data_IF_479681684334
#
_entry.id   IF_479681684334
#
_cell.length_a   1.000
_cell.length_b   1.000
_cell.length_c   1.000
_cell.angle_alpha   90.00
_cell.angle_beta   90.00
_cell.angle_gamma   90.00
#
_symmetry.space_group_name_H-M   'P 1'
#
loop_
_entity.id
_entity.type
_entity.pdbx_description
1 polymer ?
#
# COMPACT_ATOMS: atom_id res chain seq x y z
N UNK A 1 -34.48 51.91 4.12
CA UNK A 1 -33.56 51.39 3.93
C UNK A 1 -33.24 49.89 3.50
N UNK A 2 -33.43 49.37 2.37
CA UNK A 2 -33.37 48.24 1.76
C UNK A 2 -31.65 47.50 1.41
N UNK A 3 -31.48 47.43 2.57
CA UNK A 3 -30.05 46.31 1.83
C UNK A 3 -30.23 45.00 1.71
N UNK A 4 -30.68 44.44 0.50
CA UNK A 4 -30.89 43.06 0.15
C UNK A 4 -29.54 42.26 0.47
N UNK A 5 -29.43 41.41 1.34
CA UNK A 5 -28.66 40.49 1.37
C UNK A 5 -29.24 39.20 0.23
N UNK A 6 -28.61 39.45 -0.47
CA UNK A 6 -28.51 38.81 -2.14
C UNK A 6 -27.52 37.89 -1.08
N UNK A 7 -28.48 36.74 -0.82
CA UNK A 7 -28.12 35.21 -0.38
C UNK A 7 -27.49 34.29 -1.95
N UNK A 8 -26.43 34.33 -2.58
CA UNK A 8 -26.06 34.20 -3.82
C UNK A 8 -25.77 32.47 -3.31
N UNK A 9 -26.77 31.93 -3.54
CA UNK A 9 -26.32 30.25 -3.84
C UNK A 9 -25.96 29.83 -4.87
N UNK A 10 -24.15 30.00 -4.81
CA UNK A 10 -23.81 28.96 -5.82
C UNK A 10 -23.97 27.63 -5.74
N UNK A 11 -24.91 27.66 -6.56
CA UNK A 11 -25.25 25.32 -6.66
C UNK A 11 -24.06 25.53 -7.76
N UNK A 12 -22.61 25.25 -6.23
CA UNK A 12 -21.96 24.23 -7.44
C UNK A 12 -22.54 22.56 -7.33
N UNK A 13 -22.34 22.44 -8.86
CA UNK A 13 -22.81 21.23 -9.52
C UNK A 13 -21.58 20.08 -8.99
N UNK A 14 -21.71 19.19 -8.63
CA UNK A 14 -21.18 18.17 -8.00
C UNK A 14 -19.97 17.83 -9.08
N UNK A 15 -18.85 17.25 -9.06
CA UNK A 15 -17.98 16.49 -10.54
C UNK A 15 -18.41 15.19 -10.81
N UNK A 16 -18.83 15.01 -12.18
CA UNK A 16 -19.11 13.30 -12.83
C UNK A 16 -18.19 12.61 -12.16
N UNK A 17 -18.92 11.27 -11.98
CA UNK A 17 -18.38 10.04 -11.62
C UNK A 17 -18.02 9.46 -12.87
N UNK A 18 -16.57 9.04 -13.34
CA UNK A 18 -15.98 8.24 -13.96
C UNK A 18 -16.22 6.70 -13.08
N UNK A 19 -16.28 5.90 -14.12
CA UNK A 19 -16.53 4.32 -14.04
C UNK A 19 -15.54 3.81 -15.14
N UNK A 20 -15.09 2.77 -14.54
CA UNK A 20 -14.67 1.61 -15.47
C UNK A 20 -14.94 0.41 -15.94
N UNK A 21 -15.32 -0.43 -16.62
CA UNK A 21 -16.26 -1.62 -17.31
C UNK A 21 -15.11 -2.18 -18.22
N UNK A 22 -14.54 -3.36 -17.39
CA UNK A 22 -14.82 -4.17 -16.25
C UNK A 22 -13.28 -3.37 -15.38
N UNK A 23 -13.40 -3.46 -13.98
CA UNK A 23 -12.93 -3.00 -13.20
C UNK A 23 -11.70 -2.64 -12.81
N UNK A 24 -11.10 -2.96 -13.60
CA UNK A 24 -9.17 -3.70 -13.53
C UNK A 24 -8.51 -2.16 -13.95
N UNK A 25 -7.72 -2.12 -13.53
CA UNK A 25 -6.87 -0.85 -13.75
C UNK A 25 -5.58 -1.41 -14.99
N UNK A 26 -5.45 -1.90 -15.26
CA UNK A 26 -4.43 -2.90 -15.72
C UNK A 26 -5.01 -4.07 -16.84
N UNK A 27 -4.72 -3.89 -18.17
CA UNK A 27 -5.16 -4.79 -19.38
C UNK A 27 -4.00 -5.54 -20.36
N UNK A 28 -4.52 -6.28 -20.76
CA UNK A 28 -3.41 -6.87 -21.69
C UNK A 28 -3.58 -5.94 -23.18
N UNK A 29 -2.17 -5.81 -24.01
CA UNK A 29 -2.15 -5.00 -25.00
C UNK A 29 -3.20 -5.74 -26.48
N UNK A 30 -4.06 -4.78 -26.68
CA UNK A 30 -5.24 -5.57 -27.54
C UNK A 30 -6.30 -5.37 -26.66
N UNK A 31 -6.40 -5.48 -26.00
CA UNK A 31 -7.98 -5.62 -24.76
C UNK A 31 -8.45 -4.13 -25.19
N UNK A 32 -10.12 -4.09 -24.79
CA UNK A 32 -10.50 -2.71 -24.43
C UNK A 32 -11.18 -2.60 -23.49
N UNK A 33 -11.48 -1.53 -23.11
CA UNK A 33 -12.34 -1.55 -21.81
C UNK A 33 -13.19 -0.36 -21.51
N UNK A 34 -14.38 -0.12 -21.28
CA UNK A 34 -15.52 0.75 -21.79
C UNK A 34 -15.68 1.79 -20.07
N UNK A 35 -14.95 3.35 -20.78
CA UNK A 35 -15.37 4.31 -19.77
C UNK A 35 -16.70 4.26 -19.72
N UNK A 36 -17.11 4.89 -18.68
CA UNK A 36 -18.66 5.68 -18.71
C UNK A 36 -18.64 7.08 -17.75
N UNK A 37 -18.89 8.09 -17.76
CA UNK A 37 -19.66 9.22 -17.43
C UNK A 37 -20.80 9.62 -16.56
N UNK A 38 -20.89 9.42 -15.64
CA UNK A 38 -22.29 9.67 -14.53
C UNK A 38 -22.24 11.37 -14.49
N UNK A 39 -23.00 11.53 -14.52
CA UNK A 39 -22.91 13.08 -13.94
C UNK A 39 -24.76 13.63 -13.89
N UNK A 40 -24.72 14.43 -12.78
CA UNK A 40 -26.16 14.88 -12.53
C UNK A 40 -26.60 16.19 -13.40
N UNK A 41 -27.69 15.99 -13.78
CA UNK A 41 -28.32 16.98 -14.64
C UNK A 41 -29.60 17.76 -14.07
N UNK A 42 -30.21 18.73 -13.75
CA UNK A 42 -31.22 19.08 -13.31
C UNK A 42 -31.78 19.29 -14.30
N UNK A 43 -33.20 18.68 -14.58
CA UNK A 43 -34.77 18.36 -15.24
C UNK A 43 -35.33 19.60 -15.85
N UNK A 44 -34.70 20.94 -15.32
CA UNK A 44 -34.89 22.06 -15.75
C UNK A 44 -34.26 22.60 -16.95
N UNK A 45 -33.29 21.95 -17.45
CA UNK A 45 -32.34 22.70 -18.44
C UNK A 45 -32.63 21.98 -19.49
N UNK A 46 -33.64 21.08 -19.90
CA UNK A 46 -34.49 19.86 -20.90
C UNK A 46 -34.15 20.50 -22.26
N UNK A 47 -33.29 21.30 -23.15
CA UNK A 47 -33.26 21.54 -24.20
C UNK A 47 -31.88 21.35 -24.97
N UNK A 48 -30.96 20.73 -24.10
CA UNK A 48 -29.43 20.15 -25.56
C UNK A 48 -29.52 19.19 -24.81
N UNK A 49 -28.67 18.20 -25.28
CA UNK A 49 -28.51 16.91 -24.60
C UNK A 49 -26.69 16.92 -24.31
N UNK A 50 -26.66 16.77 -23.28
CA UNK A 50 -25.24 16.91 -22.76
C UNK A 50 -24.37 16.18 -23.52
N UNK A 51 -23.09 17.07 -24.08
CA UNK A 51 -22.04 16.41 -24.99
C UNK A 51 -21.17 15.97 -23.56
N UNK A 52 -20.99 15.09 -23.27
CA UNK A 52 -19.70 14.49 -22.25
C UNK A 52 -18.34 15.11 -22.71
N UNK A 53 -17.53 15.60 -22.47
CA UNK A 53 -16.26 16.02 -22.76
C UNK A 53 -15.15 14.84 -22.22
N UNK A 54 -14.48 14.31 -22.94
CA UNK A 54 -13.54 13.32 -22.52
C UNK A 54 -12.02 13.47 -22.92
N UNK A 55 -11.41 13.78 -21.67
CA UNK A 55 -9.87 13.71 -21.46
C UNK A 55 -9.07 12.55 -21.44
N UNK A 56 -7.82 12.92 -22.09
CA UNK A 56 -6.65 11.62 -22.25
C UNK A 56 -5.39 12.70 -21.67
N UNK A 57 -5.05 12.58 -20.62
CA UNK A 57 -4.24 13.62 -19.95
C UNK A 57 -4.64 14.89 -20.41
N UNK A 58 -3.60 15.49 -21.37
CA UNK A 58 -4.35 16.78 -21.82
C UNK A 58 -5.29 16.96 -23.10
N UNK A 59 -4.92 15.93 -23.68
CA UNK A 59 -5.54 15.93 -25.05
C UNK A 59 -7.34 15.86 -24.67
N UNK A 60 -8.09 16.30 -25.75
CA UNK A 60 -9.44 15.98 -26.01
C UNK A 60 -9.79 14.87 -26.60
N UNK A 61 -10.30 13.72 -26.21
CA UNK A 61 -10.66 13.04 -27.29
C UNK A 61 -12.34 13.47 -28.03
N UNK A 62 -12.77 12.97 -29.60
CA UNK A 62 -13.74 13.28 -30.16
C UNK A 62 -14.75 13.17 -29.87
N UNK A 63 -15.05 12.02 -28.59
CA UNK A 63 -16.24 11.84 -28.88
C UNK A 63 -17.21 12.55 -27.29
N UNK A 64 -18.75 12.82 -27.76
CA UNK A 64 -19.35 13.29 -27.16
C UNK A 64 -20.16 12.41 -26.26
N UNK A 65 -20.39 10.75 -26.37
CA UNK A 65 -20.99 9.76 -25.38
C UNK A 65 -20.45 10.04 -24.38
N UNK A 66 -21.75 9.59 -23.32
CA UNK A 66 -21.57 9.49 -22.35
C UNK A 66 -20.59 7.95 -22.14
N UNK A 67 -20.20 7.17 -22.93
CA UNK A 67 -19.44 5.84 -22.83
C UNK A 67 -18.44 6.42 -24.23
N UNK A 68 -17.19 5.93 -23.62
CA UNK A 68 -16.00 5.18 -24.61
C UNK A 68 -15.59 3.98 -24.64
N UNK A 69 -14.88 3.31 -25.45
CA UNK A 69 -13.69 1.90 -25.76
C UNK A 69 -12.93 2.70 -25.22
N UNK A 70 -11.72 2.25 -24.89
CA UNK A 70 -10.26 2.96 -25.17
C UNK A 70 -9.19 1.45 -24.58
N UNK A 71 -8.17 1.44 -25.03
CA UNK A 71 -7.00 0.76 -25.17
C UNK A 71 -5.39 1.29 -25.60
N UNK A 72 -5.50 2.29 -24.66
CA UNK A 72 -4.42 2.83 -24.92
C UNK A 72 -4.32 3.08 -23.59
N UNK A 73 -3.03 3.14 -22.74
CA UNK A 73 -3.18 3.46 -21.25
C UNK A 73 -2.75 5.28 -21.31
N UNK A 74 -3.19 5.41 -20.07
CA UNK A 74 -3.18 6.60 -19.68
C UNK A 74 -4.03 7.73 -18.52
N UNK A 75 -3.99 8.69 -18.63
CA UNK A 75 -4.87 9.56 -17.41
C UNK A 75 -6.11 9.80 -17.86
N UNK A 76 -7.27 9.04 -17.84
CA UNK A 76 -8.96 9.44 -18.31
C UNK A 76 -9.47 10.45 -17.11
N UNK A 77 -10.36 11.41 -17.97
CA UNK A 77 -11.15 12.27 -16.90
C UNK A 77 -12.58 12.39 -18.19
N UNK A 78 -13.62 13.18 -17.35
CA UNK A 78 -14.62 12.83 -17.98
C UNK A 78 -15.23 14.42 -17.27
N UNK A 79 -15.83 15.29 -17.58
CA UNK A 79 -16.50 16.55 -17.63
C UNK A 79 -18.08 16.63 -18.46
N UNK A 80 -18.73 16.53 -17.70
CA UNK A 80 -20.32 17.25 -18.13
C UNK A 80 -20.51 18.65 -17.92
N UNK A 81 -21.31 18.74 -19.06
CA UNK A 81 -21.89 20.41 -18.68
C UNK A 81 -22.22 20.66 -17.45
N UNK A 82 -21.06 21.93 -17.31
CA UNK A 82 -21.40 23.50 -15.94
C UNK A 82 -20.55 22.35 -14.59
N UNK A 83 -20.06 21.38 -14.77
CA UNK A 83 -19.49 20.27 -13.83
C UNK A 83 -18.10 20.39 -13.78
N UNK A 84 -17.39 20.37 -12.82
CA UNK A 84 -16.14 20.49 -12.69
C UNK A 84 -15.73 19.06 -13.05
N UNK A 85 -14.45 18.89 -13.18
CA UNK A 85 -13.59 17.77 -13.85
C UNK A 85 -13.71 16.67 -13.35
N UNK A 86 -13.99 15.24 -13.33
CA UNK A 86 -14.07 14.01 -12.77
C UNK A 86 -12.81 13.73 -12.15
N UNK A 87 -12.40 13.30 -10.91
CA UNK A 87 -11.29 12.33 -10.60
C UNK A 87 -10.63 11.46 -11.48
N UNK A 88 -9.06 11.22 -11.73
CA UNK A 88 -8.56 10.18 -12.77
C UNK A 88 -8.88 9.02 -12.71
N UNK A 89 -8.87 8.30 -13.91
CA UNK A 89 -8.91 6.94 -13.79
C UNK A 89 -7.47 6.35 -14.79
N UNK A 90 -6.21 5.91 -13.82
CA UNK A 90 -5.07 5.55 -14.68
C UNK A 90 -5.48 4.03 -15.14
N UNK A 91 -5.55 3.92 -16.63
CA UNK A 91 -5.39 2.58 -17.16
C UNK A 91 -3.96 2.36 -17.85
N UNK A 92 -3.38 1.97 -17.76
CA UNK A 92 -1.87 0.71 -17.65
C UNK A 92 -2.68 -0.61 -18.84
N UNK A 93 -1.51 -0.38 -19.73
CA UNK A 93 -1.58 -1.68 -20.94
C UNK A 93 -0.20 -2.00 -21.11
N UNK A 94 -0.09 -3.72 -20.76
CA UNK A 94 0.84 -4.37 -20.72
C UNK A 94 1.05 -5.70 -21.49
N UNK A 95 2.45 -5.93 -21.97
CA UNK A 95 2.96 -6.62 -22.90
C UNK A 95 3.42 -7.95 -22.32
N UNK A 96 3.44 -8.01 -21.02
CA UNK A 96 3.87 -9.34 -20.32
C UNK A 96 3.44 -10.23 -20.29
N UNK A 97 3.45 -10.91 -19.88
CA UNK A 97 2.61 -12.83 -19.76
C UNK A 97 1.50 -12.95 -19.28
N UNK A 98 2.37 -12.11 -17.59
CA UNK A 98 1.03 -12.06 -16.45
C UNK A 98 0.71 -10.61 -16.08
N UNK A 99 -0.48 -10.07 -15.91
CA UNK A 99 -0.84 -8.55 -15.47
C UNK A 99 -1.35 -9.14 -13.94
N UNK A 100 -1.15 -7.81 -13.26
CA UNK A 100 -1.75 -7.64 -11.86
C UNK A 100 -3.02 -6.76 -12.29
N UNK A 101 -4.46 -7.52 -11.88
CA UNK A 101 -5.41 -6.27 -11.92
C UNK A 101 -6.02 -6.10 -10.86
N UNK A 102 -5.90 -4.72 -10.72
CA UNK A 102 -6.52 -4.10 -9.13
C UNK A 102 -7.84 -3.24 -9.42
N UNK A 103 -8.77 -2.74 -8.48
CA UNK A 103 -9.49 -1.73 -8.66
C UNK A 103 -9.20 -0.48 -8.96
N UNK A 104 -9.73 0.03 -9.78
CA UNK A 104 -10.04 1.56 -10.02
C UNK A 104 -10.64 2.46 -9.10
N UNK A 105 -11.63 1.85 -8.32
CA UNK A 105 -11.77 2.50 -6.90
C UNK A 105 -11.07 2.32 -6.05
N UNK A 106 -11.09 3.67 -4.92
CA UNK A 106 -10.63 3.81 -3.99
C UNK A 106 -11.31 2.69 -3.06
N UNK A 107 -10.13 1.92 -2.24
CA UNK A 107 -10.80 1.02 -1.47
C UNK A 107 -11.01 1.71 0.55
N UNK A 108 -11.60 1.54 0.89
CA UNK A 108 -11.46 2.30 2.56
C UNK A 108 -11.11 1.13 3.13
N UNK A 109 -10.46 1.65 4.64
CA UNK A 109 -10.33 0.73 5.97
C UNK A 109 -11.62 -0.28 6.02
N UNK A 110 -11.40 -1.12 6.52
CA UNK A 110 -12.49 -1.92 6.63
C UNK A 110 -13.66 -2.67 5.32
N UNK A 111 -13.37 -2.26 4.27
CA UNK A 111 -13.47 -2.79 2.85
C UNK A 111 -12.69 -3.74 2.44
N UNK A 112 -13.37 -4.44 1.45
CA UNK A 112 -12.68 -5.58 1.05
C UNK A 112 -11.89 -5.29 -0.18
N UNK A 113 -10.27 -5.53 -0.13
CA UNK A 113 -9.73 -5.13 -1.29
C UNK A 113 -9.54 -7.04 -2.41
N UNK A 114 -9.46 -6.54 -3.50
CA UNK A 114 -9.44 -7.76 -4.53
C UNK A 114 -8.44 -7.40 -5.35
N UNK A 115 -7.34 -8.09 -5.99
CA UNK A 115 -6.29 -8.20 -6.34
C UNK A 115 -6.51 -9.35 -7.09
N UNK A 116 -6.65 -9.68 -8.40
CA UNK A 116 -6.29 -10.46 -9.56
C UNK A 116 -5.07 -10.58 -10.12
N UNK A 117 -4.64 -12.11 -9.94
CA UNK A 117 -3.80 -11.89 -11.45
C UNK A 117 -4.16 -12.35 -12.26
N UNK A 118 -3.99 -13.12 -13.75
CA UNK A 118 -4.42 -12.95 -14.94
C UNK A 118 -3.19 -12.87 -16.12
N UNK A 119 -3.09 -14.28 -16.35
CA UNK A 119 -1.97 -14.78 -17.43
C UNK A 119 -2.87 -14.38 -18.83
N UNK A 120 -2.03 -14.13 -19.73
CA UNK A 120 -2.28 -13.92 -20.98
C UNK A 120 -3.37 -14.75 -21.87
N UNK A 121 -3.78 -14.68 -22.78
CA UNK A 121 -5.30 -15.17 -23.33
C UNK A 121 -6.24 -15.61 -22.23
N UNK A 122 -5.94 -15.42 -21.06
CA UNK A 122 -6.34 -15.96 -19.84
C UNK A 122 -6.00 -17.57 -19.52
N UNK A 123 -5.38 -17.98 -20.10
CA UNK A 123 -4.64 -19.00 -19.34
C UNK A 123 -4.37 -19.38 -17.47
N UNK A 124 -4.01 -20.90 -17.61
CA UNK A 124 -4.47 -20.89 -16.57
C UNK A 124 -2.85 -20.16 -15.48
N UNK A 125 -2.51 -19.58 -14.91
CA UNK A 125 -1.67 -19.72 -13.66
C UNK A 125 -1.33 -20.48 -12.51
N UNK A 126 -0.24 -21.44 -12.89
CA UNK A 126 0.12 -22.38 -11.96
C UNK A 126 1.18 -21.29 -10.90
N UNK A 127 1.07 -22.31 -9.69
CA UNK A 127 2.14 -22.12 -8.50
C UNK A 127 1.88 -20.66 -8.65
N UNK A 128 0.54 -19.53 -8.75
CA UNK A 128 0.48 -18.14 -8.45
C UNK A 128 1.24 -18.00 -7.02
N UNK A 129 1.87 -16.66 -6.97
CA UNK A 129 2.42 -16.15 -5.53
C UNK A 129 1.81 -14.39 -6.07
N UNK A 130 1.44 -14.00 -4.71
CA UNK A 130 0.84 -12.64 -4.88
C UNK A 130 2.04 -11.65 -3.64
N UNK A 131 2.99 -10.73 -4.27
CA UNK A 131 3.38 -10.28 -3.22
C UNK A 131 3.57 -9.00 -2.51
N UNK A 132 2.97 -8.46 -1.86
CA UNK A 132 3.58 -7.50 -1.29
C UNK A 132 5.18 -6.63 -1.13
N UNK A 133 5.12 -5.16 -1.12
CA UNK A 133 6.20 -4.38 -1.19
C UNK A 133 7.12 -5.91 -1.30
N UNK A 134 7.38 -6.84 -2.10
CA UNK A 134 8.47 -7.97 -2.49
C UNK A 134 8.74 -8.99 -1.74
N UNK A 135 7.25 -9.08 -0.55
CA UNK A 135 7.32 -10.26 0.58
C UNK A 135 6.24 -11.01 -0.47
N UNK A 136 5.91 -12.35 -0.24
CA UNK A 136 5.36 -13.05 -0.37
C UNK A 136 4.24 -13.30 0.59
N UNK A 137 3.00 -12.91 0.18
CA UNK A 137 1.62 -12.41 1.33
C UNK A 137 0.90 -14.04 0.86
N UNK A 138 0.70 -14.37 -0.30
CA UNK A 138 -0.44 -15.23 -0.47
C UNK A 138 0.16 -16.47 -1.83
N UNK A 139 -0.05 -17.83 -1.63
CA UNK A 139 0.16 -18.75 -2.49
C UNK A 139 -1.39 -19.59 -2.78
N UNK A 140 -1.12 -19.72 -4.25
CA UNK A 140 -2.12 -20.75 -4.66
C UNK A 140 -1.57 -21.56 -5.28
N UNK A 141 -2.32 -22.80 -5.57
CA UNK A 141 -1.99 -24.07 -6.89
C UNK A 141 -1.93 -23.66 -8.16
N UNK A 142 -3.27 -22.96 -8.34
CA UNK A 142 -3.67 -22.47 -10.07
C UNK A 142 -4.15 -20.64 -9.59
N UNK A 143 -4.67 -20.45 -10.90
CA UNK A 143 -5.23 -19.08 -10.72
C UNK A 143 -6.59 -18.91 -9.78
N UNK A 144 -6.42 -17.51 -9.41
CA UNK A 144 -7.02 -17.25 -7.92
C UNK A 144 -6.79 -16.07 -7.47
N UNK A 145 -7.96 -15.22 -7.10
CA UNK A 145 -8.15 -13.84 -6.45
C UNK A 145 -7.63 -13.77 -4.91
N UNK A 146 -6.94 -12.78 -5.19
CA UNK A 146 -6.28 -12.46 -3.30
C UNK A 146 -6.94 -11.43 -2.71
N UNK A 147 -8.08 -11.92 -1.75
CA UNK A 147 -8.64 -11.07 -0.93
C UNK A 147 -8.42 -10.68 -0.03
N UNK A 148 -8.18 -9.25 0.54
CA UNK A 148 -8.12 -9.04 1.72
C UNK A 148 -9.42 -8.33 2.33
N UNK A 149 -9.88 -9.70 3.08
CA UNK A 149 -11.58 -8.90 3.45
C UNK A 149 -11.56 -8.08 4.76
N UNK A 150 -10.79 -7.18 4.86
CA UNK A 150 -10.80 -5.95 5.77
C UNK A 150 -9.61 -4.95 5.71
N UNK A 151 -9.56 -4.41 4.49
CA UNK A 151 -8.41 -3.60 4.09
C UNK A 151 -8.00 -2.96 5.52
N UNK A 152 -6.83 -2.52 5.65
CA UNK A 152 -6.30 -1.60 6.42
C UNK A 152 -5.06 -0.76 5.60
N UNK A 153 -4.91 0.24 6.74
CA UNK A 153 -3.78 1.51 6.14
C UNK A 153 -2.31 0.45 5.38
N UNK A 154 -2.31 -0.15 6.57
CA UNK A 154 -0.86 -1.14 6.11
C UNK A 154 -0.56 -2.15 5.24
N UNK A 155 -2.29 -2.20 4.35
CA UNK A 155 -2.13 -2.91 3.18
C UNK A 155 -1.86 -2.07 2.03
N UNK A 156 -1.57 -0.91 2.07
CA UNK A 156 -1.40 0.15 1.13
C UNK A 156 0.59 -0.54 0.98
N UNK A 157 0.28 -0.03 -0.32
CA UNK A 157 1.82 -0.74 -1.34
C UNK A 157 1.49 -1.11 -2.49
N UNK A 158 2.88 -1.55 -2.85
CA UNK A 158 2.92 -1.92 -4.13
C UNK A 158 3.20 -3.81 -4.57
N UNK A 159 2.20 -4.33 -5.27
CA UNK A 159 1.81 -5.64 -5.71
C UNK A 159 2.29 -6.25 -6.52
N UNK A 160 2.54 -7.41 -6.41
CA UNK A 160 3.23 -8.04 -8.08
C UNK A 160 2.46 -9.50 -7.83
N UNK A 161 2.46 -9.83 -8.44
CA UNK A 161 1.88 -11.87 -9.06
C UNK A 161 3.29 -12.12 -10.13
N UNK A 162 3.49 -13.59 -8.98
CA UNK A 162 4.06 -14.39 -10.07
C UNK A 162 3.94 -16.25 -10.21
N UNK A 163 4.19 -16.59 -11.41
CA UNK A 163 4.24 -18.05 -11.51
C UNK A 163 3.93 -18.33 -13.19
N UNK A 164 3.42 -19.51 -13.04
CA UNK A 164 4.34 -20.30 -14.19
C UNK A 164 3.04 -20.64 -15.46
N UNK A 165 3.26 -20.58 -17.03
CA UNK A 165 1.64 -20.81 -17.21
C UNK A 165 2.75 -21.89 -18.39
N UNK A 166 1.68 -22.88 -18.77
CA UNK A 166 1.87 -23.71 -19.84
C UNK A 166 2.37 -23.33 -21.39
N UNK A 167 3.35 -22.31 -21.68
CA UNK A 167 4.11 -22.08 -22.59
C UNK A 167 5.20 -23.04 -22.70
N UNK A 168 5.64 -23.25 -24.15
CA UNK A 168 6.47 -24.28 -24.41
C UNK A 168 7.59 -23.47 -24.54
N UNK A 169 8.39 -22.20 -24.17
CA UNK A 169 9.22 -21.21 -24.23
C UNK A 169 10.26 -21.34 -23.08
N UNK A 170 9.94 -21.70 -21.54
CA UNK A 170 10.66 -21.95 -20.60
C UNK A 170 9.85 -22.18 -19.66
N UNK A 171 10.11 -22.99 -18.39
CA UNK A 171 9.49 -23.12 -17.38
C UNK A 171 9.78 -22.48 -16.10
N UNK A 172 10.54 -21.17 -16.26
CA UNK A 172 10.53 -20.22 -15.40
C UNK A 172 9.16 -19.40 -15.04
N UNK A 173 9.03 -19.13 -13.67
CA UNK A 173 8.31 -17.94 -13.16
C UNK A 173 8.45 -17.00 -13.53
N UNK A 174 7.29 -16.54 -14.18
CA UNK A 174 7.14 -15.15 -14.56
C UNK A 174 6.37 -14.04 -13.71
N UNK A 175 6.87 -12.62 -13.72
CA UNK A 175 5.78 -11.67 -12.48
C UNK A 175 5.35 -10.35 -13.82
N UNK A 176 4.44 -10.24 -13.10
CA UNK A 176 3.80 -9.19 -13.46
C UNK A 176 4.71 -7.83 -13.03
N UNK A 177 4.11 -6.75 -13.91
CA UNK A 177 4.36 -5.23 -13.32
C UNK A 177 4.08 -5.01 -11.94
N UNK A 178 4.51 -4.21 -11.55
CA UNK A 178 4.18 -3.65 -9.84
C UNK A 178 3.08 -2.66 -10.08
N UNK A 179 2.06 -2.71 -9.03
CA UNK A 179 1.38 -2.24 -8.81
C UNK A 179 0.77 -1.83 -7.88
N UNK A 180 0.72 -0.15 -7.42
CA UNK A 180 0.56 0.84 -6.65
C UNK A 180 -0.97 0.51 -5.96
N UNK A 181 -1.26 0.44 -4.44
CA UNK A 181 -2.25 0.17 -4.37
C UNK A 181 -2.38 1.32 -2.97
N UNK A 182 -3.75 1.83 -2.40
CA UNK A 182 -3.77 2.50 -1.47
C UNK A 182 -5.03 2.39 -0.90
N UNK A 183 -4.90 1.86 0.58
CA UNK A 183 -5.99 2.23 1.09
C UNK A 183 -6.59 3.34 2.18
N UNK A 184 -7.59 3.86 2.10
CA UNK A 184 -7.95 5.21 2.43
C UNK A 184 -8.25 5.18 3.70
N UNK A 185 -8.10 6.00 4.60
CA UNK A 185 -8.99 5.87 6.20
C UNK A 185 -9.75 6.91 6.29
N UNK A 186 -11.26 6.87 6.49
CA UNK A 186 -12.22 7.65 6.36
C UNK A 186 -11.82 8.66 7.88
N UNK A 187 -11.95 9.79 7.10
CA UNK A 187 -11.71 10.98 8.32
C UNK A 187 -12.08 11.24 9.65
N UNK A 188 -13.60 10.28 9.81
CA UNK A 188 -13.99 10.38 11.22
C UNK A 188 -13.59 9.34 12.36
N UNK A 189 -12.67 8.77 11.58
CA UNK A 189 -12.44 7.12 12.78
C UNK A 189 -10.88 7.73 13.36
N UNK A 190 -10.94 8.55 13.45
CA UNK A 190 -9.41 8.51 14.57
C UNK A 190 -9.86 9.78 15.18
N UNK A 191 -10.12 8.99 16.86
CA UNK A 191 -10.31 9.99 17.83
C UNK A 191 -9.37 11.19 17.82
N UNK A 192 -9.87 12.49 18.15
CA UNK A 192 -9.53 13.54 18.43
C UNK A 192 -8.17 13.44 19.76
N UNK A 193 -7.11 13.46 19.57
CA UNK A 193 -5.75 12.91 20.30
C UNK A 193 -6.32 14.11 21.36
N UNK A 194 -6.33 13.24 22.75
CA UNK A 194 -6.80 13.81 23.93
C UNK A 194 -5.73 15.13 23.94
N UNK A 195 -6.11 16.16 24.04
CA UNK A 195 -5.15 17.50 24.57
C UNK A 195 -4.07 17.00 25.73
N UNK A 196 -2.53 16.80 25.19
CA UNK A 196 -1.79 16.79 26.50
C UNK A 196 -2.00 18.13 27.28
N UNK A 197 -2.45 18.77 28.01
CA UNK A 197 -2.29 19.34 28.83
C UNK A 197 -1.44 18.83 30.09
N UNK A 198 -0.61 19.82 30.83
CA UNK A 198 0.25 19.74 31.19
C UNK A 198 -0.14 19.14 32.80
N UNK A 199 -0.33 18.37 33.31
CA UNK A 199 -0.31 18.05 34.46
C UNK A 199 0.03 18.83 35.92
N UNK A 200 -0.94 19.74 36.54
CA UNK A 200 -0.14 20.07 37.69
C UNK A 200 -0.96 19.67 38.89
N UNK A 201 0.48 18.77 38.95
CA UNK A 201 0.70 18.71 41.24
C UNK A 201 2.07 17.92 40.72
N UNK A 202 3.22 18.52 41.06
CA UNK A 202 4.53 18.60 41.31
C UNK A 202 5.07 20.26 42.53
N UNK A 203 3.77 20.46 43.15
CA UNK A 203 4.14 21.66 44.31
C UNK A 203 3.64 21.10 45.34
N UNK A 204 4.37 20.35 45.91
CA UNK A 204 4.69 19.93 47.56
C UNK A 204 5.92 19.24 47.85
N UNK A 205 5.95 20.45 48.92
CA UNK A 205 7.51 20.47 49.14
C UNK A 205 8.05 19.53 50.07
N UNK A 206 9.31 19.31 50.00
CA UNK A 206 9.74 18.61 51.59
C UNK A 206 11.64 18.54 51.38
N UNK A 207 12.41 19.14 50.83
CA UNK A 207 13.17 19.55 51.95
C UNK A 207 13.57 18.17 52.63
N UNK A 208 14.32 17.26 52.10
CA UNK A 208 15.42 16.21 52.27
C UNK A 208 16.80 16.71 51.96
N UNK A 209 17.43 16.67 52.92
CA UNK A 209 18.94 16.70 53.13
C UNK A 209 19.68 16.03 51.82
N UNK A 210 20.92 16.47 51.56
CA UNK A 210 22.18 16.38 51.04
C UNK A 210 22.70 15.65 51.85
N UNK A 211 22.71 14.01 52.08
CA UNK A 211 23.88 13.31 52.35
C UNK A 211 23.95 11.65 51.69
N UNK A 212 24.71 12.25 51.17
CA UNK A 212 25.49 10.55 50.23
C UNK A 212 25.86 9.99 50.97
N UNK A 213 25.22 8.57 51.32
CA UNK A 213 25.77 7.55 52.51
C UNK A 213 27.23 7.17 51.77
N UNK A 214 28.43 7.35 52.04
CA UNK A 214 29.60 7.28 52.33
C UNK A 214 29.60 5.21 52.01
N UNK A 215 30.36 4.65 50.85
CA UNK A 215 30.13 3.47 50.54
C UNK A 215 31.45 2.75 51.40
N UNK A 216 31.85 2.15 52.34
CA UNK A 216 32.94 1.38 53.72
C UNK A 216 34.18 0.44 52.23
N UNK A 217 34.82 1.16 52.27
CA UNK A 217 36.03 0.44 51.50
C UNK A 217 36.59 -0.55 51.90
N UNK A 218 36.44 -1.52 50.87
CA UNK A 218 36.50 -3.19 51.14
C UNK A 218 38.05 -3.30 51.12
N UNK A 219 38.76 -2.94 51.82
CA UNK A 219 40.40 -2.97 52.05
C UNK A 219 41.05 -3.60 53.14
N UNK A 220 39.76 -5.11 53.69
CA UNK A 220 40.38 -5.89 54.43
C UNK A 220 39.99 -7.11 54.63
N UNK A 221 40.39 -7.97 54.61
CA UNK A 221 40.78 -9.36 54.65
C UNK A 221 39.54 -9.79 56.03
N UNK A 222 38.81 -11.14 56.05
CA UNK A 222 37.88 -11.79 56.86
C UNK A 222 36.75 -12.13 56.71
N UNK A 223 36.03 -13.20 57.18
CA UNK A 223 35.54 -14.27 56.84
C UNK A 223 33.83 -14.07 56.89
N UNK A 224 33.10 -15.25 56.03
CA UNK A 224 31.87 -14.69 55.14
C UNK A 224 30.50 -15.12 56.71
N UNK A 225 29.91 -13.66 56.89
CA UNK A 225 28.35 -13.92 57.28
C UNK A 225 27.59 -14.41 56.69
N UNK A 226 26.60 -15.22 56.89
CA UNK A 226 25.47 -15.82 56.25
C UNK A 226 24.63 -15.26 56.49
N UNK A 227 24.28 -13.57 54.98
CA UNK A 227 23.03 -12.91 55.13
C UNK A 227 23.41 -12.26 53.71
N UNK A 228 21.86 -12.52 53.47
CA UNK A 228 21.66 -12.63 52.15
C UNK A 228 21.41 -11.00 51.90
N UNK A 229 21.92 -10.23 50.60
CA UNK A 229 21.97 -8.52 50.73
C UNK A 229 20.22 -8.40 49.92
N UNK A 230 20.21 -7.03 50.24
CA UNK A 230 18.71 -7.31 49.36
C UNK A 230 18.88 -6.37 47.88
N UNK A 231 17.95 -6.39 47.23
CA UNK A 231 17.17 -6.59 45.58
C UNK A 231 17.80 -5.47 45.10
N UNK A 232 18.87 -5.27 44.12
CA UNK A 232 19.70 -4.06 43.65
C UNK A 232 20.94 -4.13 43.23
N UNK A 233 21.49 -4.47 43.71
CA UNK A 233 22.84 -4.73 43.38
C UNK A 233 23.04 -5.77 42.52
N UNK A 234 22.86 -5.83 41.14
CA UNK A 234 23.56 -6.67 39.79
C UNK A 234 24.80 -6.88 39.74
N UNK A 235 25.45 -7.82 40.22
CA UNK A 235 26.94 -8.03 39.64
C UNK A 235 27.30 -8.32 38.30
N UNK A 236 28.02 -8.11 37.51
CA UNK A 236 28.33 -7.90 36.34
C UNK A 236 28.98 -9.14 36.16
N UNK A 237 28.30 -10.28 35.54
CA UNK A 237 29.09 -11.49 34.95
C UNK A 237 30.15 -10.68 34.52
N UNK A 238 31.32 -11.76 34.71
CA UNK A 238 32.78 -11.40 33.88
C UNK A 238 32.66 -12.79 33.27
N UNK A 239 32.56 -12.43 31.70
CA UNK A 239 32.57 -13.97 31.03
C UNK A 239 34.11 -14.45 31.02
N UNK A 240 34.65 -15.69 30.57
CA UNK A 240 35.62 -16.66 30.97
C UNK A 240 36.16 -16.61 29.77
N UNK A 241 37.72 -16.19 29.44
CA UNK A 241 38.55 -16.28 28.84
C UNK A 241 38.99 -17.56 28.43
N UNK A 242 39.04 -18.19 27.38
CA UNK A 242 39.85 -19.05 26.92
C UNK A 242 40.68 -19.28 25.74
N UNK A 243 41.64 -19.35 26.41
CA UNK A 243 43.65 -19.62 25.73
C UNK A 243 43.17 -19.99 24.17
N UNK A 244 43.71 -19.61 23.61
CA UNK A 244 44.39 -19.75 21.79
C UNK A 244 45.30 -21.17 22.50
N UNK A 245 46.17 -21.40 20.88
CA UNK A 245 46.42 -21.51 19.58
C UNK A 245 46.78 -22.77 18.83
N UNK A 246 47.56 -22.71 17.85
CA UNK A 246 47.41 -22.99 16.11
C UNK A 246 47.78 -24.40 16.13
N UNK A 247 48.05 -23.71 14.33
CA UNK A 247 47.45 -24.15 13.22
C UNK A 247 47.46 -24.75 12.10
N UNK A 248 47.02 -24.70 10.78
CA UNK A 248 47.02 -25.33 9.46
C UNK A 248 46.95 -26.65 8.77
N UNK A 249 46.03 -26.50 7.65
CA UNK A 249 46.71 -27.07 6.60
C UNK A 249 45.93 -26.80 5.79
N UNK A 250 46.27 -26.28 4.96
CA UNK A 250 46.07 -25.75 2.90
C UNK A 250 45.85 -26.96 2.33
N UNK A 251 45.08 -27.20 1.19
CA UNK A 251 45.21 -28.01 -0.28
C UNK A 251 43.82 -27.55 -1.08
N UNK A 252 44.07 -26.27 -1.67
CA UNK A 252 44.34 -26.23 -2.84
C UNK A 252 42.53 -26.93 -4.31
N UNK A 253 41.98 -26.03 -5.28
CA UNK A 253 41.18 -26.78 -5.68
C UNK A 253 40.75 -27.70 -7.00
N UNK A 254 40.21 -28.45 -7.15
CA UNK A 254 39.95 -29.19 -8.11
C UNK A 254 39.36 -28.40 -9.35
N UNK A 255 39.94 -28.13 -10.73
CA UNK A 255 39.59 -27.89 -11.95
C UNK A 255 39.67 -28.91 -12.62
N UNK A 256 39.21 -29.58 -13.24
CA UNK A 256 39.07 -30.39 -14.53
C UNK A 256 38.32 -29.88 -15.49
N UNK A 257 38.46 -29.81 -16.88
CA UNK A 257 38.15 -28.97 -18.06
C UNK A 257 38.85 -30.10 -18.51
N UNK A 258 38.27 -31.11 -19.18
CA UNK A 258 38.36 -31.30 -20.80
C UNK A 258 37.16 -32.33 -21.66
N UNK A 259 37.09 -31.98 -22.54
CA UNK A 259 36.50 -32.59 -24.15
C UNK A 259 37.14 -33.74 -24.32
N UNK A 260 37.11 -34.56 -25.71
CA UNK A 260 35.35 -34.46 -26.59
C UNK A 260 34.27 -35.11 -26.45
#
# INVERSE_FOLDING_TARGET
>A
MWALTTLLLLATLEKPILSLHPPWTTIFKGERVTLKCDGYHPLLLELRPISTLWYLGHLLLPSHKKSIEVQTPGVYRCQTRGAPVSDPIHLSVSNDWLILQVPYTPVFEGEPLVLRCRGWYDKVVYKLHYYHDGQAVRYFHSSANYTVLQARASDSGRYQCSGTMRIPVESAPMFSAKVAVTVQVLPWTRPPLPPHGPQPWLLETSRFSSESPRCPDRSRRSPPSRAPPPPGCSSRQVAPRLLGHPPALRRRPWNNRLEP
#
